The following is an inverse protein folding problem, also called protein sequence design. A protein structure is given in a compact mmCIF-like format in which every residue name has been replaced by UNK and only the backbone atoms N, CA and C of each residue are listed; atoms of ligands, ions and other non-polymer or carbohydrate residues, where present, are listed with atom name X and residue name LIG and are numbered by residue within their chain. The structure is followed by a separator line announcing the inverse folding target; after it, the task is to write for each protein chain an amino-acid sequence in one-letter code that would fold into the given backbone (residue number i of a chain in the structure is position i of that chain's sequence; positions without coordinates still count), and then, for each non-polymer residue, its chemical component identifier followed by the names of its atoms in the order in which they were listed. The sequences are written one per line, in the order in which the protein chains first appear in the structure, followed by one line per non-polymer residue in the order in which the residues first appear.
data_IF_146186773331
#
_entry.id   IF_146186773331
#
_cell.length_a   1.000
_cell.length_b   1.000
_cell.length_c   1.000
_cell.angle_alpha   90.00
_cell.angle_beta   90.00
_cell.angle_gamma   90.00
#
_symmetry.space_group_name_H-M   'P 1'
#
loop_
_entity.id
_entity.type
_entity.pdbx_description
1 polymer ?
#
# COMPACT_ATOMS: atom_id res chain seq x y z
N UNK A 1 -1.46 14.49 -32.19
CA UNK A 1 -2.09 13.05 -32.57
C UNK A 1 -2.39 12.73 -31.01
N UNK A 2 -3.45 12.24 -30.67
CA UNK A 2 -3.66 10.84 -29.35
C UNK A 2 -3.45 9.59 -29.39
N UNK A 3 -1.94 9.58 -29.36
CA UNK A 3 -1.76 8.07 -29.20
C UNK A 3 -3.08 7.16 -27.95
N UNK A 4 -3.29 6.21 -28.90
CA UNK A 4 -4.53 5.16 -28.78
C UNK A 4 -4.09 4.44 -27.48
N UNK A 5 -3.89 4.63 -26.56
CA UNK A 5 -3.21 3.56 -25.22
C UNK A 5 -4.36 2.51 -25.28
N UNK A 6 -3.66 1.30 -25.25
CA UNK A 6 -4.79 0.32 -25.09
C UNK A 6 -4.68 -0.28 -23.70
N UNK A 7 -6.26 -1.20 -23.88
CA UNK A 7 -6.57 -1.37 -22.54
C UNK A 7 -5.44 -2.65 -22.24
N UNK A 8 -4.48 -3.26 -22.69
CA UNK A 8 -4.02 -3.88 -22.35
C UNK A 8 -3.11 -3.21 -21.85
N UNK A 9 -2.19 -2.27 -22.15
CA UNK A 9 -0.95 -1.47 -21.21
C UNK A 9 -2.17 -0.71 -20.19
N UNK A 10 -3.38 -0.70 -20.20
CA UNK A 10 -3.84 -0.01 -19.01
C UNK A 10 -3.86 -1.42 -17.89
N UNK A 11 -3.71 -2.27 -18.14
CA UNK A 11 -4.30 -3.44 -17.24
C UNK A 11 -2.38 -3.99 -16.45
N UNK A 12 -1.46 -4.06 -17.61
CA UNK A 12 -0.53 -4.12 -17.20
C UNK A 12 0.19 -2.99 -16.17
N UNK A 13 -0.16 -1.86 -16.44
CA UNK A 13 0.54 -0.83 -15.52
C UNK A 13 -0.54 -1.32 -13.91
N UNK A 14 -2.11 -1.45 -14.03
CA UNK A 14 -2.26 -1.75 -12.87
C UNK A 14 -1.90 -3.06 -11.90
N UNK A 15 -1.71 -3.64 -12.63
CA UNK A 15 -1.17 -5.05 -12.10
C UNK A 15 0.16 -5.42 -11.69
N UNK A 16 1.14 -4.08 -12.52
CA UNK A 16 2.51 -3.44 -11.67
C UNK A 16 2.24 -2.48 -10.79
N UNK A 17 1.63 -1.54 -10.52
CA UNK A 17 1.74 -0.36 -9.65
C UNK A 17 0.26 -0.21 -8.76
N UNK A 18 -0.50 -1.26 -8.66
CA UNK A 18 -1.66 -1.92 -8.10
C UNK A 18 -2.86 0.03 -8.09
N UNK A 19 -2.13 0.60 -8.89
CA UNK A 19 -3.63 2.27 -8.90
C UNK A 19 -4.71 1.57 -9.87
N UNK A 20 -5.69 2.41 -9.65
CA UNK A 20 -7.08 2.52 -10.52
C UNK A 20 -6.67 2.76 -11.58
N UNK A 21 -7.83 2.20 -12.28
CA UNK A 21 -7.91 2.36 -13.88
C UNK A 21 -8.08 3.37 -14.38
N UNK A 22 -8.41 4.76 -14.17
CA UNK A 22 -8.18 5.97 -14.86
C UNK A 22 -6.97 6.49 -14.00
N UNK A 23 -6.04 6.58 -13.19
CA UNK A 23 -5.08 6.53 -12.72
C UNK A 23 -3.53 6.50 -13.80
N UNK A 24 -4.00 4.60 -14.20
CA UNK A 24 -3.04 4.35 -14.79
C UNK A 24 -3.15 4.84 -16.37
N UNK A 25 -4.45 4.87 -16.52
CA UNK A 25 -4.60 5.12 -18.06
C UNK A 25 -4.33 6.82 -18.36
N UNK A 26 -4.71 7.63 -17.44
CA UNK A 26 -3.64 8.95 -17.16
C UNK A 26 -1.87 9.43 -17.38
N UNK A 27 -1.67 8.46 -16.71
CA UNK A 27 -0.08 7.90 -16.80
C UNK A 27 0.32 7.43 -17.99
N UNK A 28 -0.26 6.52 -18.67
CA UNK A 28 0.37 5.95 -19.95
C UNK A 28 -0.08 7.10 -20.99
N UNK A 29 -1.18 8.06 -21.04
CA UNK A 29 -1.00 9.17 -21.58
C UNK A 29 -0.06 9.97 -21.64
N UNK A 30 -0.02 10.90 -20.55
CA UNK A 30 1.16 11.51 -20.09
C UNK A 30 2.57 10.98 -20.48
N UNK A 31 2.81 9.49 -20.49
CA UNK A 31 3.86 8.92 -20.82
C UNK A 31 4.10 8.51 -22.30
N UNK A 32 3.10 9.32 -22.90
CA UNK A 32 3.09 8.85 -24.85
C UNK A 32 3.08 7.04 -24.95
N UNK A 33 2.11 6.56 -23.90
CA UNK A 33 2.43 5.02 -24.03
C UNK A 33 3.44 4.40 -23.59
N UNK A 34 4.30 4.78 -23.21
CA UNK A 34 5.83 4.42 -22.32
C UNK A 34 5.37 4.14 -20.84
N UNK A 35 5.69 2.80 -20.70
CA UNK A 35 5.61 1.65 -19.51
C UNK A 35 6.08 2.48 -18.31
N UNK A 36 7.77 2.58 -18.37
CA UNK A 36 8.65 2.53 -17.24
C UNK A 36 8.36 4.40 -16.84
N UNK A 37 8.03 5.13 -18.12
CA UNK A 37 7.79 6.70 -17.68
C UNK A 37 6.48 6.99 -16.87
N UNK A 38 5.62 5.34 -17.21
CA UNK A 38 4.55 5.92 -16.19
C UNK A 38 4.37 5.11 -15.21
N UNK A 39 5.51 4.64 -14.96
CA UNK A 39 5.42 4.11 -13.47
C UNK A 39 6.04 5.29 -12.46
N UNK A 40 6.96 5.48 -13.27
CA UNK A 40 8.02 6.94 -12.69
C UNK A 40 6.93 8.02 -12.47
N UNK A 41 5.59 8.46 -13.03
CA UNK A 41 5.08 9.36 -13.18
C UNK A 41 4.13 9.07 -11.86
N UNK A 42 3.45 7.87 -11.75
CA UNK A 42 2.90 7.50 -10.82
C UNK A 42 3.34 7.73 -9.31
N UNK A 43 4.78 6.76 -9.71
CA UNK A 43 5.58 7.17 -8.20
C UNK A 43 5.84 8.49 -8.04
N UNK A 44 5.94 9.38 -8.35
CA UNK A 44 6.04 11.15 -8.14
C UNK A 44 5.06 11.71 -7.56
N UNK A 45 3.82 11.14 -8.47
CA UNK A 45 2.55 11.40 -8.09
C UNK A 45 1.97 10.66 -6.82
N UNK A 46 2.75 9.61 -6.45
CA UNK A 46 2.00 8.94 -5.09
C UNK A 46 2.72 9.24 -4.08
N UNK A 47 4.33 10.08 -4.08
CA UNK A 47 5.04 10.76 -3.28
C UNK A 47 4.48 12.08 -2.63
N UNK A 48 3.61 12.59 -3.63
CA UNK A 48 3.19 14.38 -3.50
C UNK A 48 1.89 14.11 -2.89
N UNK A 49 1.20 13.26 -3.25
CA UNK A 49 -0.22 12.73 -2.26
C UNK A 49 -0.12 12.12 -0.97
N UNK A 50 1.02 11.61 -0.50
CA UNK A 50 1.75 11.21 0.86
C UNK A 50 2.35 12.72 1.34
N UNK A 51 3.05 13.51 0.72
CA UNK A 51 3.29 14.76 1.15
C UNK A 51 2.33 15.50 1.41
N UNK A 52 1.32 16.26 0.79
CA UNK A 52 0.33 16.76 1.15
C UNK A 52 -1.15 16.38 2.57
N UNK A 53 -0.47 15.27 2.68
CA UNK A 53 -1.15 14.66 4.00
C UNK A 53 -0.15 14.43 5.10
N UNK A 54 1.09 14.55 4.90
CA UNK A 54 2.05 13.97 6.12
C UNK A 54 1.63 14.82 7.52
N UNK A 55 1.30 16.16 7.45
CA UNK A 55 0.88 16.94 8.61
C UNK A 55 -0.69 16.65 9.16
N UNK A 56 -1.27 15.66 8.23
CA UNK A 56 -3.20 15.89 8.91
C UNK A 56 -2.48 14.51 9.88
N UNK A 57 -4.17 14.60 11.32
CA UNK A 57 -4.03 13.91 11.96
C UNK A 57 -4.62 12.99 11.91
N UNK A 58 -3.86 11.51 12.14
CA UNK A 58 -4.70 10.09 12.22
C UNK A 58 -4.72 9.60 13.66
N UNK A 59 -5.43 9.97 14.15
CA UNK A 59 -5.93 9.17 15.34
C UNK A 59 -7.09 8.08 15.42
N UNK A 60 -7.86 7.61 14.48
CA UNK A 60 -8.56 6.58 14.62
C UNK A 60 -7.85 5.41 13.47
N UNK A 61 -8.63 4.14 13.42
CA UNK A 61 -7.93 3.21 12.53
C UNK A 61 -8.07 1.82 13.33
N UNK A 62 -7.55 0.82 13.56
CA UNK A 62 -7.92 -0.17 13.97
C UNK A 62 -6.63 -0.99 14.54
N UNK A 63 -6.41 -1.82 15.39
CA UNK A 63 -5.43 -2.95 15.92
C UNK A 63 -5.72 -4.13 15.05
N UNK A 64 -4.70 -4.37 14.04
CA UNK A 64 -5.24 -6.03 13.37
C UNK A 64 -4.23 -6.68 14.21
N UNK A 65 -4.71 -8.17 14.46
CA UNK A 65 -4.01 -9.02 14.70
C UNK A 65 -3.89 -10.52 13.80
N UNK A 66 -2.60 -11.13 13.65
CA UNK A 66 -2.45 -12.31 12.74
C UNK A 66 -2.00 -13.35 14.16
N UNK A 67 -2.71 -14.75 13.98
CA UNK A 67 -1.83 -15.71 15.10
C UNK A 67 -1.43 -17.23 13.92
N UNK A 68 -0.26 -17.51 13.47
CA UNK A 68 -0.33 -18.32 12.55
C UNK A 68 0.04 -19.81 13.43
N UNK A 69 -0.76 -20.90 13.42
CA UNK A 69 -0.66 -21.80 13.86
C UNK A 69 -0.18 -21.85 15.02
N UNK A 70 -0.84 -21.11 16.05
CA UNK A 70 0.21 -20.66 17.64
C UNK A 70 1.24 -20.64 17.75
N UNK A 71 1.81 -20.41 16.72
CA UNK A 71 3.49 -20.41 16.85
C UNK A 71 3.95 -18.87 16.01
N UNK A 72 3.24 -17.90 15.63
CA UNK A 72 4.05 -16.69 14.75
C UNK A 72 2.34 -15.78 15.60
N UNK A 73 2.47 -14.81 16.11
CA UNK A 73 1.47 -14.03 16.68
C UNK A 73 1.69 -12.40 15.88
N UNK A 74 1.11 -11.60 15.59
CA UNK A 74 1.54 -10.20 15.31
C UNK A 74 0.66 -9.60 15.76
N UNK A 75 0.87 -7.72 15.86
CA UNK A 75 -0.11 -7.03 16.07
C UNK A 75 0.58 -6.19 15.54
N UNK A 76 -0.95 -5.35 15.05
CA UNK A 76 -0.35 -4.49 13.97
C UNK A 76 -1.44 -3.06 14.16
N UNK A 77 -1.07 -1.76 14.28
CA UNK A 77 -1.62 -0.47 14.43
C UNK A 77 -1.43 0.17 13.44
N UNK A 78 -2.95 0.05 12.69
CA UNK A 78 -3.17 1.22 11.41
C UNK A 78 -4.02 1.96 11.09
N UNK A 79 -3.56 3.63 11.39
CA UNK A 79 -3.90 4.82 11.80
C UNK A 79 -4.93 4.99 10.54
N UNK A 80 -5.86 5.66 10.43
CA UNK A 80 -7.12 7.07 9.43
C UNK A 80 -7.09 7.74 9.92
N UNK A 81 -7.59 9.01 9.08
CA UNK A 81 -8.42 10.39 9.85
C UNK A 81 -9.32 9.88 10.67
N UNK A 82 -10.27 9.35 9.74
CA UNK A 82 -12.07 9.06 10.25
C UNK A 82 -12.22 7.50 10.47
N UNK A 83 -13.31 7.42 11.62
CA UNK A 83 -13.86 6.11 11.93
C UNK A 83 -14.72 5.60 10.71
N UNK A 84 -15.27 6.24 9.94
CA UNK A 84 -16.07 5.53 8.58
C UNK A 84 -14.79 4.93 8.24
N UNK A 85 -13.29 5.57 7.64
CA UNK A 85 -12.60 5.05 7.16
C UNK A 85 -12.16 3.58 7.45
N UNK A 86 -11.56 3.56 8.82
CA UNK A 86 -11.70 2.31 9.54
C UNK A 86 -12.41 1.00 9.50
N UNK A 87 -13.57 1.39 8.96
CA UNK A 87 -14.41 0.30 8.84
C UNK A 87 -14.61 -0.01 7.54
N UNK A 88 -13.85 0.70 6.62
CA UNK A 88 -14.01 0.42 5.22
C UNK A 88 -13.09 -0.90 4.91
N UNK A 89 -14.08 -1.75 4.22
CA UNK A 89 -13.30 -3.31 3.63
C UNK A 89 -11.98 -3.10 3.43
N UNK A 90 -11.51 -1.84 2.62
CA UNK A 90 -9.99 -1.54 2.00
C UNK A 90 -9.16 -1.89 2.43
N UNK A 91 -9.64 -0.99 3.84
CA UNK A 91 -8.77 -0.45 4.90
C UNK A 91 -8.38 -1.65 5.76
N UNK A 92 -9.69 -1.94 6.45
CA UNK A 92 -9.27 -3.75 6.79
C UNK A 92 -8.65 -4.63 6.46
N UNK A 93 -9.22 -4.75 5.02
CA UNK A 93 -8.21 -5.53 4.16
C UNK A 93 -6.67 -5.38 4.32
N UNK A 94 -6.08 -3.99 4.16
CA UNK A 94 -4.72 -3.81 3.93
C UNK A 94 -3.99 -4.30 5.52
N UNK A 95 -4.84 -3.66 6.48
CA UNK A 95 -4.84 -3.86 7.45
C UNK A 95 -3.67 -5.18 8.16
N UNK A 96 -5.11 -6.07 7.52
CA UNK A 96 -4.55 -7.91 7.32
C UNK A 96 -3.34 -8.26 6.88
N UNK A 97 -3.24 -7.69 5.95
CA UNK A 97 -2.17 -7.67 4.01
C UNK A 97 -1.10 -7.51 4.48
N UNK A 98 -1.04 -6.01 6.13
CA UNK A 98 0.13 -5.83 6.56
C UNK A 98 0.49 -6.53 7.82
N UNK A 99 -0.29 -7.40 8.50
CA UNK A 99 -0.21 -8.45 9.12
C UNK A 99 0.05 -9.21 8.72
N UNK A 100 -0.14 -10.02 7.61
CA UNK A 100 0.65 -11.35 7.02
C UNK A 100 1.86 -10.73 6.33
N UNK A 101 2.09 -9.47 5.74
CA UNK A 101 3.19 -9.38 5.64
C UNK A 101 4.73 -9.49 6.79
N UNK A 102 3.89 -8.87 7.62
CA UNK A 102 4.86 -8.85 9.17
C UNK A 102 5.22 -10.02 9.80
N UNK A 103 4.40 -10.99 9.53
CA UNK A 103 4.41 -12.60 9.99
C UNK A 103 5.39 -13.47 8.98
N UNK A 104 5.12 -13.04 7.93
CA UNK A 104 6.44 -13.71 7.22
C UNK A 104 7.54 -12.66 6.66
N UNK A 105 7.76 -12.01 6.83
CA UNK A 105 9.16 -11.24 6.17
C UNK A 105 9.92 -10.58 7.12
N UNK A 106 9.43 -10.64 8.75
CA UNK A 106 9.66 -10.45 9.88
C UNK A 106 10.49 -8.75 9.69
N UNK A 107 9.94 -7.63 9.55
CA UNK A 107 10.62 -6.50 9.04
C UNK A 107 10.82 -5.88 10.81
N UNK A 108 12.35 -5.54 11.35
CA UNK A 108 12.11 -4.90 12.35
C UNK A 108 11.83 -3.40 12.67
N UNK A 109 11.14 -2.82 12.21
CA UNK A 109 10.88 -1.27 11.83
C UNK A 109 9.97 -1.16 10.49
N UNK A 110 8.86 -0.24 10.59
CA UNK A 110 8.01 0.02 9.90
C UNK A 110 8.66 0.98 8.58
N UNK A 111 9.97 1.14 8.41
CA UNK A 111 10.86 2.07 7.59
C UNK A 111 11.26 0.40 6.36
N UNK A 112 11.46 -0.67 7.29
CA UNK A 112 12.06 -2.33 6.78
C UNK A 112 10.33 -2.53 6.08
N UNK A 113 9.30 -2.50 6.63
CA UNK A 113 8.29 -3.37 6.42
C UNK A 113 7.36 -2.67 5.15
N UNK A 114 8.22 -1.31 5.20
CA UNK A 114 7.29 -0.34 3.42
C UNK A 114 8.26 -0.47 2.68
N UNK A 115 9.66 -0.74 2.55
CA UNK A 115 10.51 -1.31 1.65
C UNK A 115 10.31 -2.33 1.25
N UNK A 116 9.69 -3.62 1.83
CA UNK A 116 9.64 -4.89 1.29
C UNK A 116 8.91 -5.26 0.19
N UNK A 117 8.93 -5.97 -1.05
CA UNK A 117 8.04 -6.39 -1.68
C UNK A 117 7.04 -7.20 -0.86
N UNK A 118 5.68 -6.83 -1.78
CA UNK A 118 4.57 -7.70 -0.69
C UNK A 118 4.77 -8.97 -1.50
N UNK A 119 4.39 -9.89 -0.12
CA UNK A 119 4.38 -11.51 -0.56
C UNK A 119 3.67 -11.94 -1.37
N UNK A 120 2.44 -11.04 -1.66
CA UNK A 120 1.17 -11.81 -3.04
C UNK A 120 1.57 -10.86 -4.41
N UNK A 121 2.15 -10.42 -4.29
CA UNK A 121 2.78 -9.42 -5.68
C UNK A 121 3.87 -8.70 -5.13
N UNK A 122 5.10 -9.58 -5.38
CA UNK A 122 6.43 -9.23 -5.31
C UNK A 122 6.88 -7.98 -6.40
N UNK A 123 6.36 -7.38 -7.44
CA UNK A 123 6.15 -6.88 -8.13
C UNK A 123 6.45 -5.20 -7.42
N UNK A 124 5.60 -5.21 -6.62
CA UNK A 124 4.77 -4.02 -5.67
C UNK A 124 5.86 -4.02 -4.48
N UNK A 125 6.07 -3.02 -3.96
CA UNK A 125 6.39 -2.78 -2.26
C UNK A 125 5.28 -2.99 -1.48
N UNK A 126 5.69 -2.75 -0.03
CA UNK A 126 4.24 -2.16 0.88
C UNK A 126 3.97 -0.57 0.68
N UNK A 127 4.87 -0.26 0.33
CA UNK A 127 4.68 1.60 0.28
C UNK A 127 3.88 1.53 -0.59
N UNK A 128 3.89 0.96 -1.83
CA UNK A 128 3.35 1.02 -3.21
C UNK A 128 1.76 0.66 -2.81
N UNK A 129 1.48 0.00 -2.23
CA UNK A 129 0.38 -1.08 -1.54
C UNK A 129 -0.47 0.49 -0.64
N UNK A 130 0.24 0.96 0.19
CA UNK A 130 0.11 2.09 1.31
C UNK A 130 -0.53 3.34 -0.03
N UNK A 131 0.28 3.76 -0.30
CA UNK A 131 -0.22 4.58 -1.20
C UNK A 131 -0.96 4.64 -2.72
N UNK A 132 -1.01 3.71 -2.96
CA UNK A 132 -2.45 3.48 -3.76
C UNK A 132 -3.53 3.29 -3.08
N UNK A 133 -3.60 2.82 -1.52
CA UNK A 133 -4.79 3.08 -0.83
C UNK A 133 -5.38 4.51 -0.30
N UNK A 134 -3.96 5.50 0.08
CA UNK A 134 -4.40 6.74 0.25
C UNK A 134 -4.71 7.65 -0.60
N UNK A 135 -4.02 7.46 -2.22
CA UNK A 135 -5.13 7.96 -3.18
C UNK A 135 -5.99 7.72 -2.68
N UNK A 136 -7.06 6.32 -2.89
CA UNK A 136 -7.79 5.54 -3.32
C UNK A 136 -8.99 6.04 -1.86
N UNK A 137 -9.04 6.18 -1.05
CA UNK A 137 -9.74 6.75 0.15
C UNK A 137 -9.76 8.07 0.42
N UNK A 138 -8.26 8.79 0.34
CA UNK A 138 -8.40 9.88 0.40
C UNK A 138 -7.70 11.17 1.85
N UNK A 139 -7.42 9.81 2.55
CA UNK A 139 -7.32 10.14 4.00
C UNK A 139 -5.81 9.66 3.98
N UNK A 140 -4.98 10.26 5.42
CA UNK A 140 -3.81 10.04 6.05
C UNK A 140 -3.77 8.53 6.25
N UNK A 141 -3.17 7.93 5.55
CA UNK A 141 -3.33 6.29 6.34
C UNK A 141 -1.70 6.19 6.93
N UNK A 142 -1.39 5.40 8.01
CA UNK A 142 -0.16 5.31 8.70
C UNK A 142 -0.05 4.03 9.28
N UNK A 143 1.14 2.92 9.13
CA UNK A 143 1.01 2.18 10.05
C UNK A 143 2.13 2.33 10.92
N UNK A 144 1.23 2.48 12.04
CA UNK A 144 2.16 3.65 13.37
C UNK A 144 3.17 2.53 13.28
N UNK A 145 2.82 1.08 14.69
CA UNK A 145 3.51 0.19 15.39
C UNK A 145 3.29 -0.99 14.56
N UNK A 146 3.94 -1.98 14.97
CA UNK A 146 3.59 -3.79 15.15
C UNK A 146 4.74 -3.89 16.26
N UNK A 147 4.24 -5.19 16.48
CA UNK A 147 4.55 -6.41 17.35
C UNK A 147 4.75 -7.61 16.72
N UNK A 148 5.75 -8.17 16.32
CA UNK A 148 5.63 -10.21 15.96
C UNK A 148 6.61 -11.01 17.11
N UNK A 149 5.82 -11.45 17.09
CA UNK A 149 5.99 -13.05 18.20
C UNK A 149 6.27 -14.47 17.41
N UNK A 150 7.58 -14.78 17.90
CA UNK A 150 7.38 -16.21 17.22
C UNK A 150 8.24 -17.05 18.25
N UNK A 151 7.85 -17.79 18.28
CA UNK A 151 7.57 -19.28 19.62
C UNK A 151 9.46 -19.77 19.09
N UNK A 152 10.22 -19.35 20.50
CA UNK A 152 11.55 -19.74 20.02
C UNK A 152 12.17 -19.39 19.49
N UNK A 153 11.90 -17.84 18.83
CA UNK A 153 12.19 -16.83 17.78
C UNK A 153 13.18 -16.07 19.00
N UNK A 154 14.29 -16.09 17.79
CA UNK A 154 15.68 -15.32 18.48
C UNK A 154 15.39 -13.96 18.80
#
# INVERSE_FOLDING_TARGET
MNQEITASQVKELRQRTGIGLMDAKRALVEAAGDMEKAISILQAKGASVMAKKADRTASDGVIETYVHNNKIGVMVEVNCETDFVARNPEFRNFAHEVALQIASMRPATVEELLAQPFIKAPSQTMSDLLTALVQKIGEKIVIERFERYELGGE
#
